data_IF_830455488857
#
_entry.id   IF_830455488857
#
_cell.length_a   1.000
_cell.length_b   1.000
_cell.length_c   1.000
_cell.angle_alpha   90.00
_cell.angle_beta   90.00
_cell.angle_gamma   90.00
#
_symmetry.space_group_name_H-M   'P 1'
#
loop_
_entity.id
_entity.type
_entity.pdbx_description
1 polymer ?
#
# COMPACT_ATOMS: atom_id res chain seq x y z
N UNK A 1 -10.17 11.56 7.78
CA UNK A 1 -8.30 11.88 6.54
C UNK A 1 -7.41 11.38 7.65
N UNK A 2 -6.97 11.88 9.00
CA UNK A 2 -5.64 11.71 9.44
C UNK A 2 -5.79 9.81 10.36
N UNK A 3 -7.26 9.40 9.98
CA UNK A 3 -7.38 8.16 10.85
C UNK A 3 -7.13 7.20 9.79
N UNK A 4 -7.74 7.51 8.45
CA UNK A 4 -7.75 6.64 7.44
C UNK A 4 -6.12 6.19 6.62
N UNK A 5 -5.27 7.60 7.43
CA UNK A 5 -3.91 7.64 6.62
C UNK A 5 -3.31 6.57 7.61
N UNK A 6 -3.69 6.98 8.74
CA UNK A 6 -3.39 5.73 10.15
C UNK A 6 -3.43 4.48 9.61
N UNK A 7 -4.73 3.99 9.56
CA UNK A 7 -5.40 2.71 9.48
C UNK A 7 -4.32 2.27 7.93
N UNK A 8 -4.31 2.85 6.72
CA UNK A 8 -3.40 2.77 5.89
C UNK A 8 -1.95 2.37 6.27
N UNK A 9 -1.58 3.15 7.07
CA UNK A 9 -0.17 2.64 7.40
C UNK A 9 -0.01 1.54 8.28
N UNK A 10 -1.07 1.49 9.05
CA UNK A 10 -1.06 -0.10 10.12
C UNK A 10 -1.14 -1.07 9.00
N UNK A 11 -2.21 -1.34 8.11
CA UNK A 11 -2.20 -2.28 6.96
C UNK A 11 -0.73 -2.80 5.97
N UNK A 12 -0.53 -1.72 5.64
CA UNK A 12 0.95 -1.59 5.01
C UNK A 12 2.41 -2.29 5.94
N UNK A 13 2.25 -1.93 7.24
CA UNK A 13 3.63 -2.60 8.14
C UNK A 13 2.94 -3.99 8.23
N UNK A 14 1.87 -4.49 9.20
CA UNK A 14 1.19 -5.32 8.50
C UNK A 14 1.86 -6.38 7.82
N UNK A 15 1.44 -5.87 6.38
CA UNK A 15 1.99 -6.61 5.24
C UNK A 15 3.44 -6.70 5.26
N UNK A 16 4.08 -5.17 5.21
CA UNK A 16 5.58 -5.46 5.14
C UNK A 16 6.13 -6.63 6.24
N UNK A 17 5.80 -6.48 7.07
CA UNK A 17 6.31 -7.35 8.59
C UNK A 17 5.65 -8.87 8.10
N UNK A 18 4.92 -9.25 6.71
CA UNK A 18 4.32 -10.36 6.62
C UNK A 18 5.77 -11.59 6.09
N UNK A 19 5.82 -12.62 6.72
CA UNK A 19 6.97 -13.61 6.17
C UNK A 19 6.55 -14.26 5.10
N UNK A 20 4.87 -14.71 5.01
CA UNK A 20 4.09 -15.81 3.98
C UNK A 20 4.00 -15.07 2.64
N UNK A 21 4.00 -13.34 2.52
CA UNK A 21 3.84 -12.95 1.07
C UNK A 21 5.46 -12.77 0.63
N UNK A 22 4.88 -12.24 -0.87
CA UNK A 22 6.94 -12.76 -1.53
C UNK A 22 7.84 -11.74 -0.50
N UNK A 23 8.46 -11.54 -1.08
CA UNK A 23 9.72 -10.80 -0.70
C UNK A 23 9.46 -9.21 -1.50
N UNK A 24 8.90 -9.67 -3.13
CA UNK A 24 8.91 -8.71 -3.81
C UNK A 24 7.36 -7.66 -3.75
N UNK A 25 6.47 -8.12 -3.31
CA UNK A 25 5.74 -7.62 -2.32
C UNK A 25 5.57 -7.11 -1.35
N UNK A 26 6.41 -7.01 -0.40
CA UNK A 26 6.97 -7.00 1.08
C UNK A 26 7.75 -5.50 0.79
N UNK A 27 9.02 -5.29 -0.42
CA UNK A 27 9.56 -4.58 -0.74
C UNK A 27 8.57 -3.33 -1.55
N UNK A 28 7.59 -3.79 -2.27
CA UNK A 28 7.22 -2.62 -2.34
C UNK A 28 5.95 -2.13 -2.30
N UNK A 29 5.55 -2.60 -0.85
CA UNK A 29 4.92 -2.37 0.24
C UNK A 29 5.73 -1.04 1.41
N UNK A 30 6.93 -1.26 1.33
CA UNK A 30 7.72 -0.74 1.86
C UNK A 30 7.98 0.01 1.09
N UNK A 31 7.91 0.58 0.06
CA UNK A 31 7.93 1.81 -1.03
C UNK A 31 7.01 3.18 -0.82
N UNK A 32 5.65 1.92 -0.74
CA UNK A 32 4.82 2.93 -0.42
C UNK A 32 4.55 3.61 0.80
N UNK A 33 5.53 3.16 2.12
CA UNK A 33 5.05 3.67 3.22
C UNK A 33 6.23 4.79 3.38
N UNK A 34 7.10 4.73 2.54
CA UNK A 34 8.25 5.89 2.59
C UNK A 34 7.60 6.98 1.67
N UNK A 35 6.91 6.30 0.29
CA UNK A 35 6.36 7.72 -0.10
C UNK A 35 5.07 8.37 0.67
N UNK A 36 4.27 7.60 1.22
CA UNK A 36 3.11 8.22 2.43
C UNK A 36 3.69 9.01 3.44
N UNK A 37 5.19 9.01 3.83
CA UNK A 37 6.13 9.62 5.01
C UNK A 37 6.65 10.58 4.16
N UNK A 38 6.75 11.10 2.65
CA UNK A 38 7.40 12.21 2.52
C UNK A 38 6.87 13.80 2.76
N UNK A 39 7.41 14.27 2.53
CA UNK A 39 6.98 15.76 2.37
C UNK A 39 6.10 16.62 1.59
N UNK A 40 5.52 15.67 0.76
CA UNK A 40 4.64 15.91 -0.73
C UNK A 40 3.76 16.67 -0.22
N UNK A 41 2.46 17.07 -0.66
CA UNK A 41 1.05 17.30 -0.70
C UNK A 41 0.78 15.83 -0.75
N UNK A 42 -0.41 16.10 -0.02
CA UNK A 42 -1.49 14.46 0.05
C UNK A 42 -1.87 13.76 -1.23
N UNK A 43 -2.64 14.27 -1.94
CA UNK A 43 -3.01 13.98 -3.27
C UNK A 43 -1.81 13.33 -4.12
N UNK A 44 -0.47 13.98 -4.03
CA UNK A 44 0.82 13.66 -5.00
C UNK A 44 1.02 12.15 -4.05
N UNK A 45 0.95 12.50 -2.65
CA UNK A 45 1.53 10.58 -2.00
C UNK A 45 0.46 9.68 -2.55
N UNK A 46 -1.05 10.01 -2.30
CA UNK A 46 -1.51 8.99 -2.31
C UNK A 46 -1.98 8.72 -3.91
N UNK A 47 -1.36 9.44 -5.19
CA UNK A 47 -1.53 9.12 -6.59
C UNK A 47 -0.29 8.38 -6.88
N UNK A 48 1.17 8.68 -6.32
CA UNK A 48 1.97 7.31 -6.45
C UNK A 48 2.31 6.14 -6.03
N UNK A 49 1.46 6.22 -4.30
CA UNK A 49 1.13 5.00 -3.60
C UNK A 49 0.32 3.81 -4.41
N UNK A 50 -0.26 4.57 -5.23
CA UNK A 50 -2.06 4.07 -6.01
C UNK A 50 -1.33 2.87 -7.01
N UNK A 51 -0.12 4.35 -7.70
CA UNK A 51 0.98 3.52 -8.72
C UNK A 51 1.59 2.46 -8.32
N UNK A 52 2.31 2.54 -7.34
CA UNK A 52 3.26 1.71 -6.50
C UNK A 52 2.60 0.29 -6.54
N UNK A 53 0.98 0.44 -5.85
CA UNK A 53 0.15 -1.11 -5.61
C UNK A 53 -0.11 -1.75 -6.83
N UNK A 54 -0.53 -0.78 -8.02
CA UNK A 54 -1.70 -1.28 -9.14
C UNK A 54 -0.34 -2.20 -10.02
N UNK A 55 0.56 -1.90 -9.80
CA UNK A 55 1.65 -2.99 -11.03
C UNK A 55 1.88 -4.17 -11.05
N UNK A 56 1.14 -4.14 -8.99
CA UNK A 56 1.55 -6.05 -8.76
C UNK A 56 0.64 -6.71 -9.27
N UNK A 57 0.31 -6.78 -10.12
CA UNK A 57 -0.87 -8.46 -10.48
C UNK A 57 0.51 -9.52 -10.45
N UNK A 58 1.51 -9.41 -10.47
CA UNK A 58 2.75 -10.67 -10.76
C UNK A 58 1.71 -11.96 -10.60
N UNK A 59 2.09 -13.24 -10.86
CA UNK A 59 1.64 -14.91 -11.38
C UNK A 59 1.48 -15.29 -9.56
N UNK A 60 2.34 -14.58 -8.75
CA UNK A 60 2.31 -15.34 -7.01
C UNK A 60 2.27 -14.17 -6.24
N UNK A 61 0.90 -13.83 -6.56
CA UNK A 61 0.36 -13.21 -5.34
C UNK A 61 -1.00 -13.97 -5.05
N UNK A 62 -0.93 -14.24 -3.35
CA UNK A 62 -1.79 -14.95 -3.47
C UNK A 62 -3.31 -14.35 -3.14
N UNK A 63 -4.61 -15.08 -2.85
CA UNK A 63 -5.95 -14.08 -3.35
C UNK A 63 -6.22 -13.37 -1.59
N UNK A 64 -5.57 -13.93 -0.24
CA UNK A 64 -5.61 -13.07 0.67
C UNK A 64 -4.94 -12.01 0.68
N UNK A 65 -3.83 -11.68 0.16
CA UNK A 65 -2.77 -10.34 -0.15
C UNK A 65 -3.20 -9.71 -1.03
N UNK A 66 -3.92 -10.10 -2.28
CA UNK A 66 -4.76 -9.42 -3.70
C UNK A 66 -5.94 -8.80 -2.50
N UNK A 67 -6.74 -8.76 -1.80
CA UNK A 67 -7.96 -8.83 -1.42
C UNK A 67 -7.44 -7.42 -0.29
N UNK A 68 -6.39 -7.39 0.58
CA UNK A 68 -5.86 -6.49 1.17
C UNK A 68 -5.32 -5.17 0.10
N UNK A 69 -4.61 -5.39 -0.87
CA UNK A 69 -4.18 -4.26 -1.71
C UNK A 69 -5.25 -3.84 -2.37
N UNK A 70 -6.37 -4.55 -2.74
CA UNK A 70 -7.68 -4.00 -3.30
C UNK A 70 -8.28 -2.83 -1.98
N UNK A 71 -8.29 -3.47 -0.95
CA UNK A 71 -8.76 -2.52 0.22
C UNK A 71 -8.05 -1.50 0.74
N UNK A 72 -6.91 -1.76 0.22
CA UNK A 72 -5.50 -0.66 -0.13
C UNK A 72 -5.73 0.55 -0.59
N UNK A 73 -5.91 0.32 -1.92
CA UNK A 73 -6.33 1.08 -3.09
C UNK A 73 -7.81 1.73 -2.95
N UNK A 74 -8.78 1.29 -2.36
CA UNK A 74 -9.63 1.74 -2.49
C UNK A 74 -9.57 2.86 -1.33
N UNK A 75 -9.04 2.52 0.19
CA UNK A 75 -8.96 3.73 0.95
C UNK A 75 -8.19 4.41 0.34
N UNK A 76 -7.06 4.49 -0.09
CA UNK A 76 -5.98 5.62 -0.43
C UNK A 76 -6.62 6.53 -1.75
N UNK A 77 -7.76 5.77 -3.13
CA UNK A 77 -8.85 6.77 -3.76
C UNK A 77 -9.70 7.74 -3.04
N UNK A 78 -9.96 6.84 -1.40
CA UNK A 78 -11.44 8.01 -0.65
C UNK A 78 -10.10 8.91 0.33
N UNK A 79 -9.11 9.29 -0.46
CA UNK A 79 -8.25 10.72 0.98
C UNK A 79 -7.73 11.05 -0.55
N UNK A 80 -7.43 10.69 -1.71
CA UNK A 80 -7.25 11.45 -2.68
C UNK A 80 -8.13 12.79 -3.29
#
# INVERSE_FOLDING_TARGET
MREQLREIMGILDDLSNDINISKNVRQRVSEVIVVLNNDAELAVKCDQAIQLLTFNEGPNIDSFTKTRIWSLLSLLESIS
#
